data_IF_920520940512
#
_entry.id   IF_920520940512
#
_cell.length_a   1.000
_cell.length_b   1.000
_cell.length_c   1.000
_cell.angle_alpha   90.00
_cell.angle_beta   90.00
_cell.angle_gamma   90.00
#
_symmetry.space_group_name_H-M   'P 1'
#
loop_
_entity.id
_entity.type
_entity.pdbx_description
1 polymer ?
#
# COMPACT_ATOMS: atom_id res chain seq x y z
N UNK A 1 -18.49 -11.61 -24.03
CA UNK A 1 -17.56 -12.43 -24.56
C UNK A 1 -16.17 -10.84 -24.70
N UNK A 2 -16.94 -10.87 -25.66
CA UNK A 2 -15.11 -9.66 -26.55
C UNK A 2 -15.16 -8.66 -25.56
N UNK A 3 -15.39 -8.08 -24.38
CA UNK A 3 -15.19 -6.90 -23.34
C UNK A 3 -13.83 -8.09 -22.24
N UNK A 4 -13.81 -9.45 -21.84
CA UNK A 4 -13.05 -10.08 -21.48
C UNK A 4 -11.71 -10.11 -22.24
N UNK A 5 -11.99 -10.20 -23.33
CA UNK A 5 -10.59 -10.70 -24.59
C UNK A 5 -9.89 -9.66 -24.74
N UNK A 6 -10.59 -8.27 -24.72
CA UNK A 6 -9.65 -6.60 -24.25
C UNK A 6 -9.22 -6.74 -23.16
N UNK A 7 -9.53 -6.69 -22.20
CA UNK A 7 -9.16 -6.64 -21.11
C UNK A 7 -8.05 -7.29 -20.82
N UNK A 8 -7.84 -8.78 -21.36
CA UNK A 8 -7.11 -9.37 -21.17
C UNK A 8 -5.55 -8.70 -21.61
N UNK A 9 -5.49 -8.53 -23.01
CA UNK A 9 -5.14 -7.85 -23.48
C UNK A 9 -4.63 -6.25 -23.12
N UNK A 10 -5.19 -5.62 -22.75
CA UNK A 10 -4.72 -4.55 -21.93
C UNK A 10 -3.82 -4.67 -20.92
N UNK A 11 -4.56 -5.32 -19.97
CA UNK A 11 -3.64 -5.89 -18.89
C UNK A 11 -2.20 -6.38 -19.23
N UNK A 12 -1.90 -6.87 -20.13
CA UNK A 12 -0.99 -7.89 -20.78
C UNK A 12 0.11 -6.47 -21.45
N UNK A 13 -0.39 -5.55 -22.20
CA UNK A 13 -0.02 -4.28 -22.58
C UNK A 13 0.14 -3.17 -21.50
N UNK A 14 -0.07 -2.84 -20.18
CA UNK A 14 0.03 -2.63 -18.74
C UNK A 14 1.17 -3.00 -18.36
N UNK A 15 1.21 -4.40 -18.34
CA UNK A 15 2.50 -5.09 -18.00
C UNK A 15 3.84 -5.26 -18.61
N UNK A 16 3.31 -5.03 -20.08
CA UNK A 16 4.79 -5.62 -20.66
C UNK A 16 5.24 -4.21 -21.98
N UNK A 17 4.33 -3.69 -22.43
CA UNK A 17 4.75 -2.72 -23.44
C UNK A 17 5.43 -2.07 -23.18
N UNK A 18 5.92 -0.93 -24.42
CA UNK A 18 6.96 0.20 -23.60
C UNK A 18 5.64 1.45 -23.23
N UNK A 19 6.48 2.49 -22.10
CA UNK A 19 5.30 3.55 -21.96
C UNK A 19 4.09 3.80 -22.13
N UNK A 20 4.94 4.45 -23.72
CA UNK A 20 4.04 5.16 -24.67
C UNK A 20 2.54 4.21 -24.79
N UNK A 21 3.20 2.90 -25.02
CA UNK A 21 1.94 2.32 -25.20
C UNK A 21 0.92 2.06 -23.96
N UNK A 22 1.81 1.59 -22.89
CA UNK A 22 1.05 1.76 -21.44
C UNK A 22 0.18 2.91 -21.25
N UNK A 23 0.83 4.38 -21.45
CA UNK A 23 -0.02 5.31 -21.33
C UNK A 23 -1.46 5.52 -22.27
N UNK A 24 -1.12 5.19 -23.57
CA UNK A 24 -2.43 4.95 -24.56
C UNK A 24 -3.31 4.13 -23.80
N UNK A 25 -2.90 2.65 -23.59
CA UNK A 25 -3.81 1.62 -22.92
C UNK A 25 -4.36 2.15 -22.12
N UNK A 26 -4.01 2.87 -21.38
CA UNK A 26 -4.79 3.93 -19.69
C UNK A 26 -5.47 4.69 -19.84
N UNK A 27 -5.37 5.35 -21.03
CA UNK A 27 -5.99 6.90 -21.38
C UNK A 27 -7.55 5.42 -22.21
N UNK A 28 -7.19 4.86 -22.72
CA UNK A 28 -8.49 4.24 -23.55
C UNK A 28 -9.02 3.45 -22.49
N UNK A 29 -8.69 2.92 -21.19
CA UNK A 29 -9.23 2.32 -20.29
C UNK A 29 -10.21 3.41 -19.52
N UNK A 30 -9.52 4.81 -19.01
CA UNK A 30 -10.02 6.02 -18.80
C UNK A 30 -11.54 6.25 -19.83
N UNK A 31 -11.52 6.00 -21.08
CA UNK A 31 -12.37 7.17 -22.10
C UNK A 31 -13.24 5.84 -22.24
N UNK A 32 -12.90 3.87 -21.81
CA UNK A 32 -14.42 3.01 -21.85
C UNK A 32 -14.77 3.06 -20.76
N UNK A 33 -14.15 3.69 -19.58
CA UNK A 33 -15.18 3.58 -18.03
C UNK A 33 -15.46 4.69 -17.98
N UNK A 34 -15.40 5.82 -18.50
CA UNK A 34 -16.22 7.17 -18.62
C UNK A 34 -17.49 6.59 -19.56
N UNK A 35 -17.62 6.61 -20.86
CA UNK A 35 -18.80 6.26 -21.52
C UNK A 35 -19.39 5.04 -21.28
N UNK A 36 -18.70 3.86 -20.61
CA UNK A 36 -19.21 2.42 -20.28
C UNK A 36 -19.35 2.09 -19.02
N UNK A 37 -19.71 2.49 -17.42
CA UNK A 37 -19.67 2.42 -16.58
C UNK A 37 -19.46 0.43 -16.23
N UNK A 38 -20.44 0.12 -16.62
CA UNK A 38 -20.44 -1.53 -16.64
C UNK A 38 -19.20 -2.42 -17.28
N UNK A 39 -18.43 -1.06 -17.54
CA UNK A 39 -17.04 -2.05 -17.99
C UNK A 39 -15.67 -2.11 -16.96
N UNK A 40 -16.11 -1.39 -15.94
CA UNK A 40 -15.28 -1.20 -14.33
C UNK A 40 -14.67 -2.34 -13.57
N UNK A 41 -15.91 -3.55 -13.65
CA UNK A 41 -16.03 -4.26 -12.86
C UNK A 41 -14.71 -5.85 -13.97
N UNK A 42 -15.24 -5.24 -14.93
CA UNK A 42 -14.34 -6.23 -16.13
C UNK A 42 -12.99 -6.07 -16.35
N UNK A 43 -12.63 -4.70 -15.78
CA UNK A 43 -10.86 -4.19 -15.89
C UNK A 43 -10.36 -4.92 -14.02
N UNK A 44 -11.83 -4.46 -13.17
CA UNK A 44 -11.07 -4.77 -11.81
C UNK A 44 -10.82 -6.39 -11.87
N UNK A 45 -11.58 -7.26 -12.37
CA UNK A 45 -11.38 -8.60 -12.62
C UNK A 45 -10.31 -8.89 -12.96
N UNK A 46 -9.51 -7.62 -13.86
CA UNK A 46 -8.68 -8.64 -15.34
C UNK A 46 -7.13 -7.24 -14.48
N UNK A 47 -6.81 -7.20 -13.21
CA UNK A 47 -5.81 -7.08 -12.23
C UNK A 47 -5.52 -5.69 -13.02
N UNK A 48 -6.31 -4.65 -14.19
CA UNK A 48 -6.06 -3.10 -14.11
C UNK A 48 -5.91 -2.21 -12.83
N UNK A 49 -6.86 -2.58 -12.22
CA UNK A 49 -6.37 -1.36 -11.24
C UNK A 49 -5.11 -1.66 -10.38
N UNK A 50 -4.42 -3.00 -9.98
CA UNK A 50 -3.09 -3.18 -9.83
C UNK A 50 -2.44 -2.45 -10.19
N UNK A 51 -2.55 -2.80 -11.67
CA UNK A 51 -1.19 -2.13 -13.09
C UNK A 51 -1.35 -0.89 -12.75
N UNK A 52 -2.24 -0.27 -13.17
CA UNK A 52 -2.16 1.10 -12.97
C UNK A 52 -1.80 2.13 -11.59
N UNK A 53 -2.18 1.49 -10.51
CA UNK A 53 -1.39 2.08 -9.18
C UNK A 53 0.02 1.44 -9.96
N UNK A 54 0.87 0.57 -10.11
CA UNK A 54 1.89 0.01 -9.88
C UNK A 54 2.71 0.91 -11.17
N UNK A 55 2.41 1.43 -12.00
CA UNK A 55 2.62 2.52 -12.53
C UNK A 55 2.23 4.49 -12.17
N UNK A 56 2.03 4.50 -11.51
CA UNK A 56 1.67 5.34 -10.02
C UNK A 56 2.54 5.32 -8.75
N UNK A 57 2.99 4.41 -8.81
CA UNK A 57 4.00 4.03 -7.60
C UNK A 57 5.29 3.92 -7.67
N UNK A 58 5.74 3.37 -9.29
CA UNK A 58 6.71 3.74 -9.91
C UNK A 58 7.75 5.41 -9.78
N UNK A 59 9.07 5.33 -9.05
CA UNK A 59 9.71 6.69 -8.81
C UNK A 59 8.49 7.43 -8.13
N UNK A 60 7.49 7.41 -7.43
CA UNK A 60 6.62 8.51 -6.35
C UNK A 60 7.02 8.07 -5.55
N UNK A 61 6.81 6.78 -5.15
CA UNK A 61 6.96 6.10 -3.25
C UNK A 61 8.70 5.69 -3.96
N UNK A 62 9.68 6.11 -3.40
CA UNK A 62 10.79 5.85 -3.06
C UNK A 62 11.01 4.64 -2.26
N UNK A 63 11.45 3.50 -2.02
CA UNK A 63 11.35 2.49 -1.01
C UNK A 63 12.20 3.00 -0.01
N UNK A 64 12.95 4.12 0.07
CA UNK A 64 14.12 4.46 1.03
C UNK A 64 13.17 5.50 2.22
N UNK A 65 12.21 4.23 3.19
CA UNK A 65 12.54 3.97 4.04
C UNK A 65 12.07 5.44 5.62
N UNK A 66 11.36 6.18 4.64
CA UNK A 66 10.37 7.21 5.51
C UNK A 66 9.13 7.25 5.97
N UNK A 67 8.24 6.42 4.93
CA UNK A 67 7.24 5.85 5.32
C UNK A 67 6.59 3.95 4.68
N UNK A 68 7.51 3.61 5.11
CA UNK A 68 7.50 2.34 5.08
C UNK A 68 7.35 1.82 6.65
N UNK A 69 6.08 1.39 7.11
CA UNK A 69 6.08 0.78 8.26
C UNK A 69 6.92 -0.62 8.19
N UNK A 70 7.50 -0.76 9.42
CA UNK A 70 8.93 -1.87 9.27
C UNK A 70 7.75 -2.87 9.89
N UNK A 71 7.48 -4.07 9.28
CA UNK A 71 6.87 -5.06 9.36
C UNK A 71 7.95 -6.28 9.93
N UNK A 72 8.03 -6.03 11.84
CA UNK A 72 8.28 -6.82 12.50
C UNK A 72 8.07 -7.79 12.31
N UNK A 73 8.14 -8.95 11.52
CA UNK A 73 8.67 -10.25 11.68
C UNK A 73 9.81 -10.75 11.94
N UNK A 74 10.27 -10.43 13.01
CA UNK A 74 11.75 -10.66 13.17
C UNK A 74 11.86 -12.72 13.11
N UNK A 75 12.51 -12.64 12.24
CA UNK A 75 12.80 -14.55 11.70
C UNK A 75 13.55 -14.86 13.00
N UNK A 76 13.16 -15.67 13.85
CA UNK A 76 13.98 -15.98 15.18
C UNK A 76 15.38 -17.38 14.95
N UNK A 77 16.09 -16.78 14.05
CA UNK A 77 17.28 -17.57 13.35
C UNK A 77 18.71 -16.58 13.12
N UNK A 78 18.98 -16.35 14.67
CA UNK A 78 20.58 -17.06 14.62
C UNK A 78 21.06 -16.28 16.36
N UNK A 79 21.11 -17.56 16.70
CA UNK A 79 22.04 -17.86 17.78
C UNK A 79 22.52 -18.72 18.32
N UNK A 80 24.57 -17.88 17.79
CA UNK A 80 25.47 -19.03 17.91
C UNK A 80 26.36 -18.50 18.98
N UNK A 81 27.24 -18.35 20.26
CA UNK A 81 28.40 -17.92 21.00
C UNK A 81 29.11 -18.04 20.49
N UNK A 82 30.03 -16.90 21.06
CA UNK A 82 31.51 -16.66 21.60
C UNK A 82 31.55 -15.94 22.89
N UNK A 83 32.80 -16.94 23.45
CA UNK A 83 32.62 -15.87 24.72
C UNK A 83 34.31 -15.97 25.35
N UNK A 84 34.74 -15.53 25.29
CA UNK A 84 35.95 -15.36 26.92
C UNK A 84 36.99 -14.18 26.95
N UNK A 85 37.12 -13.61 28.39
CA UNK A 85 37.72 -13.13 28.90
C UNK A 85 38.76 -12.07 28.50
N UNK A 86 39.77 -10.89 28.76
CA UNK A 86 39.93 -10.72 30.36
C UNK A 86 39.76 -9.02 31.17
N UNK A 87 39.31 -9.06 31.71
CA UNK A 87 39.54 -7.59 32.50
C UNK A 87 40.04 -6.36 32.38
N UNK A 88 40.17 -5.32 33.12
CA UNK A 88 40.57 -4.44 34.25
C UNK A 88 40.24 -3.33 34.50
N UNK A 89 39.38 -3.10 35.79
CA UNK A 89 39.44 -2.27 36.59
C UNK A 89 38.99 -0.64 36.37
N UNK A 90 38.33 0.02 38.33
CA UNK A 90 38.45 1.29 38.69
C UNK A 90 36.90 2.16 38.15
N UNK A 91 36.56 2.39 38.79
CA UNK A 91 36.14 3.14 40.21
C UNK A 91 36.07 4.81 39.78
N UNK A 92 34.47 5.58 40.03
CA UNK A 92 34.21 6.03 41.30
C UNK A 92 32.97 6.52 41.58
N UNK A 93 31.43 6.06 42.25
CA UNK A 93 31.11 6.19 43.17
C UNK A 93 30.74 7.81 43.62
N UNK A 94 29.38 7.49 43.70
CA UNK A 94 28.83 8.76 45.06
C UNK A 94 27.33 8.97 44.15
N UNK A 95 25.78 9.26 45.09
CA UNK A 95 25.74 8.85 46.07
C UNK A 95 24.39 8.25 46.60
N UNK A 96 23.91 7.66 47.68
CA UNK A 96 22.90 7.37 48.06
C UNK A 96 21.44 8.09 47.92
N UNK A 97 19.97 7.52 48.28
CA UNK A 97 19.42 7.11 49.43
C UNK A 97 17.73 6.08 49.07
N UNK A 98 17.82 5.06 49.36
CA UNK A 98 16.71 4.52 49.80
C UNK A 98 15.35 4.71 49.46
N UNK A 99 14.42 3.35 49.50
CA UNK A 99 14.61 2.13 50.23
C UNK A 99 13.40 0.97 49.57
N UNK A 100 13.98 -0.06 50.13
CA UNK A 100 12.83 -1.26 50.50
C UNK A 100 11.65 -2.16 49.86
N UNK A 101 11.52 -3.23 49.06
CA UNK A 101 11.66 -4.56 49.64
C UNK A 101 12.10 -5.21 48.79
N UNK A 102 13.11 -6.25 48.81
CA UNK A 102 13.55 -7.72 48.64
C UNK A 102 12.78 -8.65 49.69
N UNK A 103 12.93 -10.09 49.57
CA UNK A 103 13.94 -11.05 49.90
C UNK A 103 13.50 -11.99 49.19
N UNK A 104 14.27 -13.31 48.91
CA UNK A 104 14.09 -14.32 48.44
C UNK A 104 14.13 -16.04 49.43
N UNK A 105 13.17 -16.78 49.14
CA UNK A 105 13.87 -18.50 49.56
C UNK A 105 13.92 -19.42 48.27
N UNK A 106 15.33 -20.27 48.33
CA UNK A 106 15.35 -21.29 48.09
C UNK A 106 14.81 -22.62 48.14
N UNK A 107 15.01 -23.39 47.76
CA UNK A 107 14.88 -25.03 48.14
C UNK A 107 14.60 -25.83 46.86
N UNK A 108 14.86 -26.88 46.72
CA UNK A 108 15.17 -28.11 45.64
C UNK A 108 14.60 -29.22 46.77
N UNK A 109 14.58 -30.58 46.18
CA UNK A 109 14.14 -31.13 44.79
C UNK A 109 13.06 -32.42 45.38
N UNK A 110 12.32 -32.69 44.27
CA UNK A 110 11.68 -34.64 44.28
C UNK A 110 11.69 -35.26 42.73
N UNK A 111 11.77 -36.42 43.34
CA UNK A 111 12.48 -37.37 42.01
C UNK A 111 11.17 -38.58 41.65
N UNK A 112 11.22 -38.88 40.59
CA UNK A 112 11.17 -39.69 40.11
C UNK A 112 11.80 -40.28 38.58
N UNK A 113 12.60 -40.94 38.14
CA UNK A 113 12.18 -42.14 37.60
C UNK A 113 10.91 -42.40 36.45
N UNK A 114 11.29 -42.88 34.79
CA UNK A 114 12.51 -43.80 34.68
C UNK A 114 13.00 -43.59 33.24
N UNK A 115 14.16 -44.01 33.18
CA UNK A 115 14.94 -44.95 32.42
C UNK A 115 15.43 -45.03 30.71
N UNK A 116 16.23 -44.06 30.78
CA UNK A 116 17.55 -44.91 29.74
C UNK A 116 17.02 -46.02 28.61
N UNK A 117 17.75 -46.26 27.48
CA UNK A 117 19.10 -46.14 26.75
C UNK A 117 19.24 -45.53 25.56
N UNK A 118 20.40 -44.34 25.12
CA UNK A 118 22.06 -45.35 25.57
C UNK A 118 22.26 -46.46 23.99
N UNK A 119 23.03 -46.30 23.47
CA UNK A 119 23.83 -45.48 22.62
C UNK A 119 24.59 -46.01 21.35
N UNK A 120 25.32 -45.30 20.52
CA UNK A 120 26.71 -45.44 19.89
C UNK A 120 26.29 -46.48 18.74
N UNK A 121 27.86 -46.17 17.89
CA UNK A 121 28.12 -47.09 16.83
C UNK A 121 27.87 -47.17 15.57
N UNK A 122 28.30 -46.76 14.28
CA UNK A 122 29.84 -47.13 13.23
C UNK A 122 29.57 -48.64 13.24
N UNK A 123 29.64 -48.72 11.97
CA UNK A 123 30.75 -49.41 11.07
C UNK A 123 30.38 -49.20 9.08
N UNK A 124 31.61 -49.48 8.32
CA UNK A 124 31.68 -49.17 6.83
C UNK A 124 31.54 -50.47 6.20
N UNK A 125 31.20 -50.37 4.94
CA UNK A 125 31.28 -51.28 3.95
C UNK A 125 31.25 -52.65 3.92
N UNK A 126 30.92 -53.14 2.50
CA UNK A 126 31.70 -53.89 1.72
C UNK A 126 30.42 -54.76 0.59
N UNK A 127 31.45 -54.22 -0.60
CA UNK A 127 31.31 -55.84 -1.78
C UNK A 127 30.32 -56.32 -2.40
N UNK A 128 29.46 -56.14 -3.45
CA UNK A 128 30.16 -56.99 -4.40
C UNK A 128 29.86 -57.97 -4.58
N UNK A 129 29.77 -58.67 -5.38
CA UNK A 129 30.05 -58.69 -7.11
C UNK A 129 28.75 -59.77 -8.34
N UNK A 130 29.07 -60.16 -9.23
CA UNK A 130 28.13 -59.47 -10.76
C UNK A 130 27.42 -60.66 -11.63
N UNK A 131 27.34 -60.66 -12.60
CA UNK A 131 26.75 -61.57 -13.83
C UNK A 131 25.57 -61.24 -14.12
N UNK A 132 24.95 -61.70 -15.44
CA UNK A 132 25.50 -61.61 -17.00
C UNK A 132 24.89 -61.57 -18.19
N UNK A 133 25.11 -60.82 -19.30
CA UNK A 133 24.73 -60.97 -20.51
C UNK A 133 23.67 -61.03 -21.40
N UNK A 134 23.41 -60.58 -22.71
CA UNK A 134 24.21 -60.31 -23.76
C UNK A 134 23.25 -59.56 -24.73
N UNK A 135 23.38 -58.62 -25.85
CA UNK A 135 24.63 -57.97 -26.17
C UNK A 135 25.00 -58.39 -27.78
N UNK A 136 25.05 -56.89 -28.62
CA UNK A 136 25.17 -56.98 -29.92
C UNK A 136 25.79 -56.18 -30.19
N UNK A 137 26.57 -55.49 -31.45
CA UNK A 137 27.76 -54.30 -31.87
C UNK A 137 27.45 -53.71 -33.50
N UNK A 138 28.33 -53.20 -33.95
CA UNK A 138 29.02 -52.15 -33.68
C UNK A 138 28.96 -50.71 -34.23
N UNK A 139 30.11 -49.87 -34.19
CA UNK A 139 30.86 -48.58 -34.53
C UNK A 139 30.11 -47.74 -35.16
N UNK A 140 30.55 -46.36 -35.41
CA UNK A 140 32.24 -45.77 -35.34
C UNK A 140 32.50 -44.93 -34.62
N UNK A 141 33.56 -44.81 -33.88
CA UNK A 141 34.30 -43.63 -33.22
C UNK A 141 35.85 -43.43 -34.06
N UNK A 142 36.81 -42.51 -33.85
CA UNK A 142 36.27 -40.83 -32.97
C UNK A 142 37.27 -39.96 -33.24
N UNK A 143 36.88 -38.84 -32.62
CA UNK A 143 38.42 -38.17 -32.86
C UNK A 143 37.91 -37.21 -31.35
N UNK A 144 39.46 -36.89 -30.09
CA UNK A 144 39.79 -36.42 -28.92
C UNK A 144 40.70 -35.34 -29.03
N UNK A 145 40.45 -34.73 -27.98
CA UNK A 145 41.96 -33.72 -27.25
C UNK A 145 41.21 -32.62 -26.64
N UNK A 146 41.00 -32.65 -25.34
CA UNK A 146 41.41 -32.19 -24.30
C UNK A 146 41.92 -30.82 -23.74
N UNK A 147 40.94 -30.39 -22.93
CA UNK A 147 40.59 -30.02 -21.43
C UNK A 147 41.66 -29.41 -21.50
N UNK A 148 41.38 -28.19 -20.37
CA UNK A 148 42.45 -28.22 -18.67
C UNK A 148 41.07 -27.49 -17.99
N UNK A 149 40.95 -28.48 -16.69
CA UNK A 149 40.30 -28.09 -15.82
C UNK A 149 40.79 -27.12 -14.73
N UNK A 150 39.98 -26.48 -13.38
CA UNK A 150 39.42 -27.02 -12.25
C UNK A 150 38.79 -25.52 -11.90
N UNK A 151 37.64 -25.54 -10.62
CA UNK A 151 37.47 -26.26 -10.27
C UNK A 151 35.94 -26.04 -9.73
N UNK A 152 35.14 -26.56 -8.77
CA UNK A 152 33.88 -26.81 -8.13
C UNK A 152 33.63 -25.84 -6.71
N UNK A 153 32.20 -24.82 -6.67
CA UNK A 153 31.86 -25.50 -5.17
C UNK A 153 30.30 -25.77 -6.21
N UNK A 154 29.75 -26.38 -4.83
CA UNK A 154 28.31 -26.40 -5.12
C UNK A 154 27.83 -26.31 -3.90
N UNK A 155 26.39 -25.19 -3.91
CA UNK A 155 25.93 -25.10 -2.57
C UNK A 155 24.15 -24.76 -3.37
N UNK A 156 23.35 -24.99 -2.92
CA UNK A 156 22.25 -25.37 -3.36
C UNK A 156 21.02 -23.69 -2.82
N UNK A 157 20.57 -23.25 -3.62
CA UNK A 157 19.59 -22.12 -3.30
C UNK A 157 18.90 -21.98 -4.32
N UNK A 158 17.20 -22.49 -4.06
CA UNK A 158 16.26 -22.06 -4.93
C UNK A 158 16.03 -20.51 -5.03
N UNK A 159 16.48 -20.10 -5.83
CA UNK A 159 15.77 -18.44 -6.34
C UNK A 159 14.26 -18.33 -6.71
N UNK A 160 13.93 -17.98 -5.44
CA UNK A 160 12.40 -17.38 -5.16
C UNK A 160 12.50 -16.32 -6.28
N UNK A 161 11.51 -16.76 -7.42
CA UNK A 161 11.07 -16.35 -8.37
C UNK A 161 10.34 -14.58 -8.33
N UNK A 162 11.36 -13.78 -8.17
CA UNK A 162 10.94 -12.26 -8.03
C UNK A 162 10.22 -11.94 -9.39
N UNK A 163 9.21 -11.70 -9.54
CA UNK A 163 8.37 -11.37 -10.56
C UNK A 163 8.10 -10.15 -11.55
N UNK A 164 9.74 -9.59 -11.58
CA UNK A 164 9.90 -8.63 -12.24
C UNK A 164 10.90 -8.34 -12.87
N UNK A 165 11.88 -9.31 -13.20
CA UNK A 165 13.42 -8.81 -13.46
C UNK A 165 13.38 -8.22 -15.10
N UNK A 166 12.21 -8.29 -16.13
CA UNK A 166 12.72 -7.90 -17.89
C UNK A 166 11.97 -6.43 -18.04
N UNK A 167 11.35 -6.20 -16.95
CA UNK A 167 10.10 -4.63 -17.77
C UNK A 167 11.01 -3.17 -17.09
N UNK A 168 11.91 -3.34 -16.13
CA UNK A 168 12.18 -2.31 -15.28
C UNK A 168 13.64 -1.99 -15.59
N UNK A 169 14.29 -2.64 -16.80
CA UNK A 169 15.74 -1.75 -17.09
C UNK A 169 15.28 -0.98 -18.67
N UNK A 170 14.04 -1.09 -19.15
CA UNK A 170 14.07 -0.44 -20.17
C UNK A 170 13.20 1.25 -19.53
N UNK A 171 12.50 1.08 -18.71
CA UNK A 171 11.71 2.10 -17.44
C UNK A 171 12.42 3.30 -16.94
N UNK A 172 13.87 2.88 -16.56
CA UNK A 172 14.70 3.84 -15.94
C UNK A 172 15.17 4.65 -16.94
N UNK A 173 15.66 4.13 -18.08
CA UNK A 173 15.72 4.99 -19.25
C UNK A 173 14.96 5.98 -20.18
N UNK A 174 13.70 5.76 -19.61
CA UNK A 174 12.93 6.95 -20.42
C UNK A 174 13.02 8.20 -19.90
N UNK A 175 12.64 8.99 -21.19
CA UNK A 175 12.43 10.41 -20.16
C UNK A 175 11.22 11.18 -19.46
N UNK A 176 11.55 12.12 -18.69
CA UNK A 176 10.94 12.54 -17.67
C UNK A 176 9.65 12.58 -18.26
N UNK A 177 9.61 13.24 -18.96
CA UNK A 177 7.70 13.75 -19.50
C UNK A 177 6.77 12.39 -20.23
N UNK A 178 7.64 11.44 -20.84
CA UNK A 178 7.10 10.15 -20.59
C UNK A 178 6.84 9.53 -19.60
N UNK A 179 7.13 9.60 -18.62
CA UNK A 179 7.11 9.09 -17.22
C UNK A 179 5.91 10.13 -16.44
N UNK A 180 6.19 11.00 -16.41
CA UNK A 180 5.05 12.38 -16.07
C UNK A 180 3.74 11.80 -16.93
N UNK A 181 3.63 11.68 -18.48
CA UNK A 181 2.37 11.15 -19.11
C UNK A 181 1.89 9.75 -18.94
N UNK A 182 2.72 8.72 -19.05
CA UNK A 182 2.31 7.55 -17.97
C UNK A 182 1.29 7.78 -16.67
N UNK A 183 1.95 7.92 -15.96
CA UNK A 183 1.36 9.05 -14.31
C UNK A 183 -0.37 9.84 -14.78
N UNK A 184 0.00 10.68 -15.39
CA UNK A 184 -1.48 11.04 -15.79
C UNK A 184 -2.37 10.38 -16.56
N UNK A 185 -2.42 9.35 -17.69
CA UNK A 185 -3.00 8.71 -18.10
C UNK A 185 -3.60 7.69 -16.51
N UNK A 186 -2.51 6.90 -16.25
CA UNK A 186 -2.89 6.30 -15.24
C UNK A 186 -3.86 6.51 -13.94
N UNK A 187 -3.39 7.96 -13.64
CA UNK A 187 -4.37 8.50 -12.61
C UNK A 187 -5.92 8.84 -13.15
N UNK A 188 -6.04 9.09 -14.66
CA UNK A 188 -7.12 9.31 -14.93
C UNK A 188 -7.99 8.00 -15.14
N UNK A 189 -7.29 6.89 -15.65
CA UNK A 189 -7.52 5.32 -15.48
C UNK A 189 -8.50 5.07 -14.50
N UNK A 190 -7.56 5.41 -13.30
CA UNK A 190 -8.26 5.01 -11.52
C UNK A 190 -9.27 6.17 -11.30
N UNK A 191 -8.90 6.91 -11.66
CA UNK A 191 -10.43 8.42 -11.42
C UNK A 191 -11.44 7.23 -12.08
N UNK A 192 -11.52 7.36 -13.53
CA UNK A 192 -12.69 6.93 -14.20
C UNK A 192 -13.20 5.10 -13.56
N UNK A 193 -12.29 4.45 -13.30
CA UNK A 193 -12.45 3.53 -12.79
C UNK A 193 -13.21 3.84 -11.29
N UNK A 194 -12.83 4.32 -10.88
CA UNK A 194 -13.21 4.59 -9.09
C UNK A 194 -14.31 4.92 -9.36
N UNK A 195 -15.20 5.94 -10.04
CA UNK A 195 -16.45 7.05 -10.00
C UNK A 195 -17.58 5.83 -9.74
N UNK A 196 -18.12 6.10 -9.04
CA UNK A 196 -19.21 5.40 -8.55
C UNK A 196 -18.81 3.87 -7.95
N UNK A 197 -18.07 3.54 -7.82
CA UNK A 197 -17.29 2.27 -7.56
C UNK A 197 -16.99 1.69 -6.16
N UNK A 198 -17.66 0.85 -5.51
CA UNK A 198 -16.96 1.03 -4.12
C UNK A 198 -15.70 -0.56 -3.95
N UNK A 199 -15.80 -1.45 -4.89
CA UNK A 199 -14.72 -2.30 -5.12
C UNK A 199 -13.68 -1.80 -5.83
N UNK A 200 -13.85 -0.84 -6.56
CA UNK A 200 -12.22 -0.51 -7.11
C UNK A 200 -11.70 1.05 -6.04
N UNK A 201 -12.97 1.44 -5.94
CA UNK A 201 -12.03 2.56 -4.62
C UNK A 201 -11.54 1.86 -3.45
N UNK A 202 -12.15 0.49 -3.17
CA UNK A 202 -11.31 -0.27 -2.07
C UNK A 202 -10.31 -0.52 -2.33
N UNK A 203 -10.18 -1.26 -3.55
CA UNK A 203 -9.09 -1.69 -4.12
C UNK A 203 -7.93 -0.79 -4.25
N UNK A 204 -8.27 0.51 -4.50
CA UNK A 204 -7.11 1.87 -4.88
C UNK A 204 -7.08 2.12 -3.26
N UNK A 205 -7.93 2.04 -1.98
CA UNK A 205 -7.30 2.52 -0.81
C UNK A 205 -6.66 1.72 -0.18
N UNK A 206 -6.85 0.20 -0.53
CA UNK A 206 -5.95 -0.65 -0.07
C UNK A 206 -4.68 -0.71 -0.23
N UNK A 207 -4.47 -0.14 -1.51
CA UNK A 207 -3.36 0.00 -2.16
C UNK A 207 -2.40 0.96 -1.69
N UNK A 208 -1.28 1.34 -2.46
CA UNK A 208 0.12 2.08 -2.08
C UNK A 208 -0.49 3.99 -2.82
N UNK A 209 -1.65 3.32 -3.71
CA UNK A 209 -2.52 4.55 -4.61
C UNK A 209 -2.89 5.78 -3.81
N UNK A 210 -3.28 6.15 -2.62
CA UNK A 210 -3.80 7.51 -2.15
C UNK A 210 -2.29 7.96 -1.58
N UNK A 211 -1.23 7.21 -0.89
CA UNK A 211 0.03 8.35 -1.11
C UNK A 211 0.79 8.63 -2.35
N UNK A 212 0.71 7.90 -3.23
CA UNK A 212 1.24 8.25 -4.43
C UNK A 212 0.28 9.46 -4.97
N UNK A 213 -1.52 9.81 -5.17
CA UNK A 213 -1.99 10.60 -5.34
C UNK A 213 -1.95 12.00 -4.16
N UNK A 214 -1.21 11.61 -3.15
CA UNK A 214 -0.51 12.91 -2.29
C UNK A 214 0.12 13.73 -2.77
N UNK A 215 1.42 12.41 -3.16
CA UNK A 215 2.83 13.07 -3.44
C UNK A 215 2.59 13.53 -5.04
N UNK A 216 1.75 13.13 -5.82
CA UNK A 216 1.57 14.17 -7.59
C UNK A 216 0.64 15.11 -7.27
N UNK A 217 -0.48 15.14 -6.49
CA UNK A 217 -0.82 16.07 -5.99
C UNK A 217 0.16 17.67 -5.94
N UNK A 218 1.02 17.42 -5.08
CA UNK A 218 2.16 17.86 -4.73
C UNK A 218 3.07 18.51 -5.68
N UNK A 219 3.78 17.17 -6.56
CA UNK A 219 4.61 17.71 -6.80
C UNK A 219 4.74 17.17 -8.43
N UNK A 220 3.13 16.88 -8.79
CA UNK A 220 3.21 16.57 -10.28
C UNK A 220 3.34 17.50 -11.35
N UNK A 221 3.60 17.57 -12.58
CA UNK A 221 3.19 18.37 -13.62
C UNK A 221 1.45 18.47 -13.70
N UNK A 222 0.98 19.81 -14.33
CA UNK A 222 -0.78 20.13 -13.83
C UNK A 222 -1.61 19.15 -14.27
N UNK A 223 -1.56 18.64 -15.53
CA UNK A 223 -2.64 17.13 -15.85
C UNK A 223 -2.12 16.12 -15.08
N UNK A 224 -1.00 15.72 -14.36
CA UNK A 224 -1.17 14.64 -13.42
C UNK A 224 -1.49 15.52 -12.07
N UNK A 225 -1.52 16.28 -11.31
CA UNK A 225 -2.39 16.97 -10.11
C UNK A 225 -4.01 16.91 -10.87
N UNK A 226 -4.21 17.27 -11.84
CA UNK A 226 -5.53 17.52 -11.97
C UNK A 226 -6.40 15.77 -12.12
N UNK A 227 -5.65 15.27 -12.43
CA UNK A 227 -6.18 13.93 -12.69
C UNK A 227 -6.19 12.78 -11.07
N UNK A 228 -5.03 13.12 -10.37
CA UNK A 228 -4.92 12.80 -9.00
C UNK A 228 -5.73 13.46 -8.64
N UNK A 229 -6.01 14.86 -8.12
CA UNK A 229 -7.39 15.70 -7.44
C UNK A 229 -8.81 15.04 -7.51
N UNK A 230 -9.01 14.50 -8.84
CA UNK A 230 -9.96 14.24 -9.60
C UNK A 230 -10.42 12.55 -9.08
N UNK A 231 -9.35 11.65 -9.21
CA UNK A 231 -9.50 10.46 -8.34
C UNK A 231 -9.57 10.39 -6.90
N UNK A 232 -8.93 11.33 -6.13
CA UNK A 232 -9.10 11.23 -4.97
C UNK A 232 -10.86 11.93 -4.29
N UNK A 233 -11.28 13.21 -5.36
CA UNK A 233 -12.77 13.40 -5.41
C UNK A 233 -13.30 12.49 -5.36
N UNK A 234 -13.55 11.74 -6.18
CA UNK A 234 -14.84 10.27 -6.27
C UNK A 234 -14.22 9.23 -5.78
N UNK A 235 -13.30 9.18 -5.15
CA UNK A 235 -12.59 8.22 -3.55
C UNK A 235 -13.61 8.97 -2.42
N UNK A 236 -13.15 10.08 -2.18
CA UNK A 236 -14.20 10.57 -1.07
C UNK A 236 -15.74 10.02 -1.32
N UNK A 237 -15.77 10.76 -2.34
CA UNK A 237 -17.73 10.77 -2.31
C UNK A 237 -17.91 9.48 -2.35
N UNK A 238 -17.35 7.95 -3.00
CA UNK A 238 -17.46 7.10 -2.43
C UNK A 238 -17.82 6.74 -1.06
N UNK A 239 -16.55 6.93 -0.42
CA UNK A 239 -16.47 7.25 0.95
C UNK A 239 -17.65 8.07 2.21
N UNK A 240 -17.86 8.77 1.18
CA UNK A 240 -19.11 10.30 1.82
C UNK A 240 -20.34 9.32 1.93
N UNK A 241 -20.82 8.13 0.95
CA UNK A 241 -21.61 7.24 1.14
C UNK A 241 -21.71 6.41 2.22
N UNK A 242 -20.49 5.27 1.84
CA UNK A 242 -20.26 4.06 2.05
C UNK A 242 -19.34 4.27 3.77
N UNK A 243 -19.95 4.34 4.65
CA UNK A 243 -19.77 3.78 6.18
C UNK A 243 -17.84 2.86 6.37
N UNK A 244 -17.72 2.24 5.87
CA UNK A 244 -16.55 1.03 5.64
C UNK A 244 -15.87 1.30 5.29
N UNK A 245 -15.72 1.83 3.49
CA UNK A 245 -14.56 2.19 2.80
C UNK A 245 -14.10 3.67 3.71
N UNK A 246 -14.82 4.33 4.46
CA UNK A 246 -15.03 5.94 4.90
C UNK A 246 -13.51 5.48 6.23
N UNK A 247 -14.29 4.40 6.98
CA UNK A 247 -13.00 3.95 8.19
C UNK A 247 -12.05 3.07 8.14
N UNK A 248 -11.92 2.68 6.60
CA UNK A 248 -10.25 2.16 6.06
C UNK A 248 -10.11 2.85 5.51
N UNK A 249 -10.11 3.31 4.90
CA UNK A 249 -9.58 4.31 3.69
C UNK A 249 -9.01 5.93 4.75
N UNK A 250 -9.75 6.19 5.09
CA UNK A 250 -9.66 7.83 5.31
C UNK A 250 -9.43 8.07 7.04
N UNK A 251 -8.94 6.94 8.07
CA UNK A 251 -8.92 6.83 8.99
C UNK A 251 -8.06 7.96 9.88
N UNK A 252 -8.60 8.30 10.43
CA UNK A 252 -7.63 10.30 10.61
C UNK A 252 -5.99 9.70 11.87
N UNK A 253 -5.85 8.83 11.95
CA UNK A 253 -4.66 8.35 12.41
C UNK A 253 -3.76 7.50 11.46
N UNK A 254 -4.34 7.26 10.30
CA UNK A 254 -3.40 7.18 9.58
C UNK A 254 -2.85 8.01 8.67
N UNK A 255 -1.02 8.03 8.25
CA UNK A 255 -0.43 9.16 8.00
C UNK A 255 -0.37 8.79 6.51
N UNK A 256 -0.81 8.07 6.02
CA UNK A 256 -1.07 8.30 4.13
C UNK A 256 -3.03 9.64 4.53
N UNK A 257 -4.06 9.13 4.97
CA UNK A 257 -5.08 9.73 5.10
C UNK A 257 -4.75 11.42 5.53
N UNK A 258 -4.01 11.80 6.63
CA UNK A 258 -2.97 12.79 6.83
C UNK A 258 -2.87 13.46 6.04
N UNK A 259 -1.75 12.62 4.77
CA UNK A 259 -0.95 13.58 3.75
C UNK A 259 -2.09 13.71 2.59
N UNK A 260 -3.01 12.81 2.60
CA UNK A 260 -3.96 13.63 1.57
C UNK A 260 -4.90 14.72 1.95
N UNK A 261 -5.21 14.86 3.32
CA UNK A 261 -5.99 15.79 3.45
C UNK A 261 -5.18 17.11 3.09
N UNK A 262 -3.94 17.03 3.74
CA UNK A 262 -2.83 18.01 4.05
C UNK A 262 -2.29 18.35 2.62
N UNK A 263 -2.73 17.62 1.51
CA UNK A 263 -2.26 18.42 0.77
C UNK A 263 -3.46 18.83 -0.77
N UNK A 264 -4.79 18.59 0.02
CA UNK A 264 -5.71 18.98 -0.30
C UNK A 264 -6.26 20.33 0.13
N UNK A 265 -5.89 20.46 1.70
CA UNK A 265 -5.96 21.71 2.09
C UNK A 265 -5.08 22.89 1.23
N UNK A 266 -4.10 22.44 1.64
CA UNK A 266 -2.76 23.40 0.87
C UNK A 266 -3.42 24.16 -0.50
N UNK A 267 -4.16 22.82 -1.58
CA UNK A 267 -4.60 23.53 -2.55
C UNK A 267 -5.37 24.52 -2.43
N UNK A 268 -6.88 23.99 -1.58
CA UNK A 268 -7.38 25.16 -0.50
C UNK A 268 -7.02 26.73 -0.30
N UNK A 269 -5.94 25.77 0.72
CA UNK A 269 -5.32 27.10 1.01
C UNK A 269 -4.61 28.49 -0.10
N UNK A 270 -3.76 27.87 -0.95
CA UNK A 270 -3.73 28.93 -1.82
C UNK A 270 -4.57 30.06 -2.69
N UNK A 271 -5.93 28.88 -2.64
CA UNK A 271 -7.07 30.04 -3.35
C UNK A 271 -6.56 30.13 -4.82
N UNK A 272 -5.95 29.44 -5.29
CA UNK A 272 -5.61 29.66 -7.02
C UNK A 272 -7.20 29.54 -7.55
N UNK A 273 -7.84 30.14 -8.66
CA UNK A 273 -8.51 29.53 -9.76
C UNK A 273 -8.33 28.64 -10.33
N UNK A 274 -7.72 27.56 -10.48
CA UNK A 274 -6.81 26.93 -11.26
C UNK A 274 -8.17 25.29 -11.11
N UNK A 275 -8.09 24.15 -11.93
CA UNK A 275 -8.91 23.34 -12.17
C UNK A 275 -8.73 21.96 -11.29
N UNK A 276 -7.78 22.58 -10.15
CA UNK A 276 -7.26 21.55 -8.69
C UNK A 276 -8.03 21.91 -8.05
N UNK A 277 -9.07 23.38 -8.16
CA UNK A 277 -9.69 24.26 -6.69
C UNK A 277 -10.59 23.14 -6.49
N UNK A 278 -11.96 23.51 -6.99
CA UNK A 278 -13.49 22.63 -6.96
C UNK A 278 -12.97 21.15 -6.85
N UNK A 279 -12.64 20.34 -7.30
CA UNK A 279 -12.10 18.66 -6.59
C UNK A 279 -11.38 18.89 -5.30
N UNK A 280 -10.97 19.84 -4.85
CA UNK A 280 -10.11 19.50 -3.78
C UNK A 280 -11.14 20.12 -2.42
N UNK A 281 -11.77 21.32 -2.78
CA UNK A 281 -12.86 21.73 -1.94
C UNK A 281 -14.16 20.39 -1.72
N UNK A 282 -14.54 19.62 -2.89
CA UNK A 282 -15.52 18.55 -2.66
C UNK A 282 -14.99 17.38 -2.21
N UNK A 283 -13.45 17.11 -2.61
CA UNK A 283 -13.06 15.81 -1.71
C UNK A 283 -12.80 16.34 -0.20
N UNK A 284 -12.51 17.62 0.68
CA UNK A 284 -12.77 17.89 1.69
C UNK A 284 -14.46 17.72 2.12
N UNK A 285 -14.84 18.24 1.90
CA UNK A 285 -16.29 18.44 2.06
C UNK A 285 -17.11 17.28 2.11
N UNK A 286 -16.77 15.79 1.12
CA UNK A 286 -16.83 14.75 1.31
C UNK A 286 -16.53 14.05 2.95
N UNK A 287 -15.20 14.10 2.90
CA UNK A 287 -14.17 13.72 4.36
C UNK A 287 -14.73 14.04 5.77
N UNK A 288 -16.16 15.20 5.48
CA UNK A 288 -16.31 15.82 6.52
C UNK A 288 -16.69 15.13 7.75
N UNK A 289 -17.58 14.04 7.78
CA UNK A 289 -18.04 12.77 8.68
C UNK A 289 -16.35 11.91 9.54
N UNK A 290 -15.47 12.43 8.64
CA UNK A 290 -14.06 11.87 8.43
C UNK A 290 -13.48 12.28 10.13
N UNK A 291 -13.29 13.47 9.16
CA UNK A 291 -11.85 14.92 10.07
C UNK A 291 -13.73 15.84 10.71
N UNK A 292 -13.94 15.71 11.55
CA UNK A 292 -14.38 16.05 12.58
C UNK A 292 -14.46 17.59 12.78
N UNK A 293 -14.98 18.66 12.40
CA UNK A 293 -14.37 20.30 12.80
C UNK A 293 -13.28 20.60 14.13
N UNK A 294 -13.23 19.61 15.19
CA UNK A 294 -11.76 19.67 16.22
C UNK A 294 -11.12 19.98 15.21
N UNK A 295 -10.63 19.26 13.76
CA UNK A 295 -9.64 19.54 12.80
C UNK A 295 -9.41 21.01 12.15
N UNK A 296 -9.74 22.37 12.98
CA UNK A 296 -10.26 23.48 12.99
C UNK A 296 -9.37 24.04 11.37
N UNK A 297 -8.34 23.48 11.20
CA UNK A 297 -8.21 23.78 10.21
C UNK A 297 -8.93 23.38 8.66
N UNK A 298 -9.38 23.26 8.52
CA UNK A 298 -10.51 22.47 7.24
C UNK A 298 -11.67 23.88 7.28
N UNK A 299 -11.87 24.54 8.25
CA UNK A 299 -13.18 25.13 8.01
C UNK A 299 -12.84 26.87 7.57
N UNK A 300 -11.75 27.57 7.98
CA UNK A 300 -11.01 28.78 7.92
C UNK A 300 -10.79 28.79 6.57
N UNK A 301 -10.16 27.69 5.91
CA UNK A 301 -9.58 27.93 4.92
C UNK A 301 -11.19 28.16 3.96
N UNK A 302 -11.83 27.57 3.97
CA UNK A 302 -13.27 27.40 3.37
C UNK A 302 -14.53 28.17 3.43
N UNK A 303 -14.14 29.05 4.70
CA UNK A 303 -14.91 30.21 4.90
C UNK A 303 -14.48 31.68 4.04
N UNK A 304 -13.25 31.43 3.68
CA UNK A 304 -12.34 32.89 3.61
C UNK A 304 -12.57 32.41 1.56
N UNK A 305 -13.34 31.18 1.04
CA UNK A 305 -13.62 31.01 -0.12
C UNK A 305 -15.20 31.62 -0.54
N UNK A 306 -15.75 31.83 0.71
CA UNK A 306 -16.83 32.35 0.68
C UNK A 306 -17.05 34.23 0.03
N UNK A 307 -16.60 34.84 -0.01
CA UNK A 307 -15.75 36.52 0.10
C UNK A 307 -15.71 36.36 -1.38
N UNK A 308 -15.22 35.47 -2.38
CA UNK A 308 -14.75 35.60 -3.41
C UNK A 308 -15.66 35.36 -4.52
N UNK A 309 -15.19 35.91 -6.01
CA UNK A 309 -15.93 36.39 -7.27
C UNK A 309 -16.36 35.27 -7.56
N UNK A 310 -15.90 33.79 -7.83
CA UNK A 310 -16.23 32.64 -8.84
C UNK A 310 -17.64 32.14 -7.93
N UNK A 311 -18.63 32.29 -8.65
CA UNK A 311 -19.62 31.57 -8.33
C UNK A 311 -19.60 30.00 -7.91
N UNK A 312 -19.14 29.00 -8.80
CA UNK A 312 -18.49 27.92 -8.80
C UNK A 312 -18.09 27.59 -7.74
N UNK A 313 -16.72 27.81 -7.10
CA UNK A 313 -15.81 27.96 -5.87
C UNK A 313 -16.77 28.18 -4.61
N UNK A 314 -17.65 29.65 -4.93
CA UNK A 314 -18.35 29.86 -3.65
C UNK A 314 -19.53 28.84 -3.35
N UNK A 315 -20.03 28.46 -4.27
CA UNK A 315 -20.76 27.15 -4.47
C UNK A 315 -20.52 25.99 -3.42
N UNK A 316 -19.76 25.39 -4.13
CA UNK A 316 -18.97 24.43 -3.90
C UNK A 316 -18.47 24.28 -2.41
N UNK A 317 -17.86 25.71 -2.19
CA UNK A 317 -17.19 25.83 -0.46
C UNK A 317 -18.44 25.73 0.42
N UNK A 318 -19.31 26.52 0.08
CA UNK A 318 -20.53 26.29 0.84
C UNK A 318 -21.39 25.43 1.19
N UNK A 319 -21.46 23.91 0.17
CA UNK A 319 -21.51 22.76 -0.09
C UNK A 319 -20.82 22.30 1.43
N UNK A 320 -19.41 22.33 0.78
CA UNK A 320 -18.53 21.19 1.99
C UNK A 320 -18.68 22.06 3.37
N UNK A 321 -19.01 23.01 3.95
CA UNK A 321 -19.33 24.13 4.59
C UNK A 321 -20.34 23.72 5.37
N UNK A 322 -21.82 22.99 5.12
CA UNK A 322 -22.28 22.61 4.95
C UNK A 322 -22.67 20.60 5.53
N UNK A 323 -21.55 20.17 4.68
CA UNK A 323 -21.03 19.21 5.46
C UNK A 323 -20.82 18.92 6.63
N UNK A 324 -19.73 20.01 7.18
CA UNK A 324 -19.30 20.01 8.31
C UNK A 324 -20.32 20.19 9.40
N UNK A 325 -21.03 21.27 9.02
CA UNK A 325 -21.92 21.71 10.23
C UNK A 325 -23.08 20.55 10.40
N UNK A 326 -23.93 19.48 9.20
CA UNK A 326 -24.40 19.32 9.48
C UNK A 326 -23.72 17.64 10.00
N UNK A 327 -22.43 16.95 10.48
CA UNK A 327 -21.42 16.09 11.29
C UNK A 327 -22.41 15.84 12.82
N UNK A 328 -22.81 16.55 13.37
CA UNK A 328 -23.74 16.91 14.58
C UNK A 328 -24.79 16.06 14.53
N UNK A 329 -25.02 14.79 14.71
CA UNK A 329 -26.63 14.40 14.89
C UNK A 329 -26.72 13.98 16.08
N UNK A 330 -26.58 15.26 17.10
CA UNK A 330 -27.18 15.23 18.57
C UNK A 330 -28.32 15.03 18.51
N UNK A 331 -29.43 14.38 18.46
CA UNK A 331 -30.64 13.63 18.89
C UNK A 331 -30.17 12.51 19.73
N UNK A 332 -29.74 13.09 20.76
CA UNK A 332 -30.02 12.33 22.14
C UNK A 332 -31.12 12.17 22.07
N UNK A 333 -31.65 10.78 22.48
CA UNK A 333 -33.38 10.57 22.88
C UNK A 333 -34.08 11.04 23.38
N UNK A 334 -34.49 12.45 22.95
CA UNK A 334 -35.03 13.24 24.21
C UNK A 334 -36.38 12.50 24.54
N UNK A 335 -36.55 11.55 25.41
CA UNK A 335 -37.74 11.41 26.02
C UNK A 335 -38.35 12.52 26.15
N UNK A 336 -39.48 12.25 25.57
CA UNK A 336 -40.71 13.62 25.44
C UNK A 336 -41.24 13.08 26.61
N UNK A 337 -41.42 13.58 27.85
CA UNK A 337 -42.05 13.82 29.03
C UNK A 337 -43.18 13.65 29.14
N UNK A 338 -44.28 12.95 29.58
CA UNK A 338 -45.68 12.32 29.72
C UNK A 338 -45.95 13.56 30.25
N UNK A 339 -47.21 14.15 29.61
CA UNK A 339 -48.31 15.34 30.48
C UNK A 339 -48.46 14.22 31.82
N UNK A 340 -48.27 14.98 33.02
CA UNK A 340 -48.98 14.57 33.98
C UNK A 340 -49.86 14.89 34.38
N UNK A 341 -50.70 13.49 34.36
CA UNK A 341 -52.48 13.47 34.77
C UNK A 341 -52.66 14.35 36.21
N UNK A 342 -53.08 15.45 35.89
CA UNK A 342 -53.81 15.90 37.63
C UNK A 342 -55.23 15.38 37.83
N UNK A 343 -55.19 15.21 39.01
CA UNK A 343 -56.33 14.38 39.75
C UNK A 343 -57.55 15.02 39.44
N UNK A 344 -58.53 14.25 38.85
CA UNK A 344 -59.87 14.76 39.14
C UNK A 344 -60.28 14.33 40.20
N UNK A 345 -61.29 15.19 41.20
CA UNK A 345 -61.48 15.53 42.18
C UNK A 345 -62.86 14.75 42.21
#
# INVERSE_FOLDING_TARGET
MILAGICSVFAKTLKEGPIKVQAMVSWAISELADHHPKCQDVFAQNNVVRLLVGHLAFETVQEHSKYTISSKVTSIHTVVMVSNTTNTANKNTADTSLDYLEQPMVLHPIRGKTNTTQAQSIVQSNVAVPSKDQGHMPTIAPNVIANHQVAHLVNGGLPNISLTGASIKGRELEDPASKAYMKAMAARALWQLARGNYAICKSITESKALLCFAVLLEKGVDEVKYNSAMALMEIARVAEEDADLRRSAFRPTSPTARAVVDQLLRVVEKANYDDLLVPCITALGCLSRTFRATETRIIGPLVRLLDEREGVVMRVAAIALTKFACTEKIFSTSTIPKPSSLPEG
#
